data_IF_654779256569
#
_entry.id   IF_654779256569
#
_cell.length_a   1.000
_cell.length_b   1.000
_cell.length_c   1.000
_cell.angle_alpha   90.00
_cell.angle_beta   90.00
_cell.angle_gamma   90.00
#
_symmetry.space_group_name_H-M   'P 1'
#
loop_
_entity.id
_entity.type
_entity.pdbx_description
1 polymer ?
#
# COMPACT_ATOMS: atom_id res chain seq x y z
N UNK A 1 -5.28 -17.15 -16.00
CA UNK A 1 -4.72 -15.25 -15.93
C UNK A 1 -3.67 -15.67 -15.60
N UNK A 2 -2.36 -14.39 -16.46
CA UNK A 2 -1.11 -14.70 -16.26
C UNK A 2 -0.60 -13.03 -16.09
N UNK A 3 0.04 -12.99 -14.81
CA UNK A 3 0.78 -11.93 -14.26
C UNK A 3 1.84 -11.98 -15.20
N UNK A 4 2.45 -10.62 -15.79
CA UNK A 4 3.62 -10.69 -16.79
C UNK A 4 4.21 -9.27 -15.77
N UNK A 5 5.36 -9.34 -15.36
CA UNK A 5 6.35 -8.45 -15.36
C UNK A 5 6.65 -7.72 -16.53
N UNK A 6 6.01 -6.47 -16.46
CA UNK A 6 6.11 -5.68 -17.64
C UNK A 6 7.68 -5.12 -17.43
N UNK A 7 8.86 -5.53 -17.74
CA UNK A 7 10.21 -5.76 -18.05
C UNK A 7 10.66 -4.27 -17.34
N UNK A 8 10.91 -3.62 -16.51
CA UNK A 8 11.67 -2.72 -15.87
C UNK A 8 12.60 -2.22 -17.25
N UNK A 9 11.67 -1.40 -17.89
CA UNK A 9 12.06 0.13 -18.63
C UNK A 9 12.88 0.45 -17.68
N UNK A 10 14.45 0.81 -17.95
CA UNK A 10 15.09 1.87 -17.55
C UNK A 10 13.72 2.97 -17.35
N UNK A 11 13.23 3.62 -15.99
CA UNK A 11 12.38 4.21 -15.81
C UNK A 11 12.81 5.21 -15.98
N UNK A 12 12.05 6.02 -17.39
CA UNK A 12 12.57 7.08 -17.29
C UNK A 12 12.43 8.59 -16.66
N UNK A 13 13.47 9.56 -16.10
CA UNK A 13 13.25 10.85 -15.40
C UNK A 13 14.13 10.28 -14.33
N UNK A 14 13.92 11.05 -12.94
CA UNK A 14 14.90 10.53 -11.92
C UNK A 14 14.09 9.26 -10.58
N UNK A 15 14.17 8.19 -10.42
CA UNK A 15 13.47 7.63 -9.41
C UNK A 15 14.42 8.40 -8.15
N UNK A 16 13.36 7.93 -7.24
CA UNK A 16 13.93 8.12 -5.44
C UNK A 16 15.29 7.37 -5.49
N UNK A 17 16.06 7.94 -4.29
CA UNK A 17 17.18 7.32 -3.51
C UNK A 17 16.90 5.70 -3.62
N UNK A 18 17.67 4.82 -3.54
CA UNK A 18 17.63 3.54 -2.94
C UNK A 18 16.60 3.46 -0.99
N UNK A 19 15.76 2.82 -1.36
CA UNK A 19 14.87 2.67 -0.17
C UNK A 19 14.38 1.90 0.49
N UNK A 20 14.15 1.28 1.76
CA UNK A 20 13.29 0.61 2.55
C UNK A 20 12.09 1.55 3.48
N UNK A 21 10.92 0.06 3.83
CA UNK A 21 10.36 0.91 4.94
C UNK A 21 9.73 2.21 4.43
N UNK A 22 9.62 2.74 3.39
CA UNK A 22 9.27 3.86 2.65
C UNK A 22 7.29 3.61 2.74
N UNK A 23 6.46 4.66 2.70
CA UNK A 23 4.99 4.86 2.08
C UNK A 23 4.56 4.72 1.04
N UNK A 24 3.80 3.93 -0.02
CA UNK A 24 3.41 4.48 -1.00
C UNK A 24 2.18 4.35 -1.52
N UNK A 25 1.82 5.04 -2.47
CA UNK A 25 0.14 4.87 -2.67
C UNK A 25 -0.11 5.51 -3.80
N UNK A 26 -1.34 5.03 -4.75
CA UNK A 26 -1.43 5.03 -6.21
C UNK A 26 -2.63 6.44 -5.52
N UNK A 27 -2.52 7.33 -6.72
CA UNK A 27 -3.65 8.26 -6.30
C UNK A 27 -3.69 9.04 -8.04
N UNK A 28 -4.70 8.93 -8.73
CA UNK A 28 -4.87 9.00 -10.26
C UNK A 28 -4.44 7.41 -10.71
N UNK A 29 -3.56 8.30 -11.83
CA UNK A 29 -2.28 7.64 -12.81
C UNK A 29 -0.52 8.41 -11.61
N UNK A 30 -0.99 8.00 -10.87
CA UNK A 30 0.48 8.70 -10.23
C UNK A 30 0.65 7.90 -8.94
N UNK A 31 1.90 6.56 -9.07
CA UNK A 31 2.58 6.12 -7.61
C UNK A 31 3.38 6.75 -7.14
N UNK A 32 2.71 7.22 -5.90
CA UNK A 32 3.25 7.99 -4.62
C UNK A 32 4.56 7.24 -3.70
N UNK A 33 5.59 7.63 -3.82
CA UNK A 33 6.80 7.21 -2.82
C UNK A 33 7.06 8.18 -1.75
N UNK A 34 6.77 8.09 -0.61
CA UNK A 34 7.37 9.14 0.61
C UNK A 34 7.99 8.43 1.74
N UNK A 35 9.10 9.01 1.89
CA UNK A 35 10.16 8.81 3.27
C UNK A 35 10.85 7.93 3.03
N UNK A 36 10.91 6.50 3.94
CA UNK A 36 11.40 5.54 4.48
C UNK A 36 13.11 5.71 4.70
N UNK A 37 13.74 4.29 4.95
CA UNK A 37 15.57 4.38 5.49
C UNK A 37 15.89 4.58 3.35
N UNK A 38 17.10 5.18 3.33
CA UNK A 38 18.37 5.39 2.53
C UNK A 38 19.71 4.73 2.96
N UNK A 39 20.04 4.60 2.49
CA UNK A 39 21.92 4.71 3.02
C UNK A 39 22.24 5.73 3.30
N UNK A 40 21.68 6.55 3.25
CA UNK A 40 22.34 7.87 4.01
C UNK A 40 21.33 8.73 4.93
N UNK A 41 20.11 7.53 5.31
CA UNK A 41 19.47 7.91 6.52
C UNK A 41 17.81 7.99 6.04
N UNK A 42 17.06 8.48 6.77
CA UNK A 42 15.85 8.87 6.99
C UNK A 42 14.99 10.01 5.93
N UNK A 43 14.26 9.44 5.11
CA UNK A 43 14.02 10.31 4.11
C UNK A 43 12.78 11.11 4.35
N UNK A 44 12.67 12.52 3.52
CA UNK A 44 11.56 13.08 3.69
C UNK A 44 10.85 13.64 2.29
N UNK A 45 11.58 13.56 1.63
CA UNK A 45 11.05 13.42 -0.09
C UNK A 45 10.22 12.53 -0.88
N UNK A 46 9.15 13.37 -1.58
CA UNK A 46 8.38 12.84 -2.24
C UNK A 46 8.70 13.03 -4.04
N UNK A 47 8.21 11.34 -4.49
CA UNK A 47 8.34 11.38 -5.65
C UNK A 47 6.56 10.53 -6.37
N UNK A 48 6.84 10.63 -7.34
CA UNK A 48 6.15 9.95 -8.50
C UNK A 48 6.25 9.25 -9.41
N UNK A 49 6.11 8.18 -9.40
CA UNK A 49 5.78 7.31 -11.05
C UNK A 49 4.72 7.89 -11.77
N UNK A 50 4.85 8.55 -12.69
CA UNK A 50 3.92 8.47 -13.70
C UNK A 50 3.24 7.16 -14.45
N UNK A 51 2.13 6.86 -14.15
CA UNK A 51 1.21 5.11 -14.94
C UNK A 51 1.58 5.31 -16.30
N UNK A 52 1.14 6.52 -17.05
CA UNK A 52 0.39 6.71 -18.57
C UNK A 52 2.14 6.90 -18.95
N UNK A 53 2.34 8.10 -18.83
CA UNK A 53 3.64 8.16 -19.19
C UNK A 53 5.14 7.13 -18.91
N UNK A 54 5.12 6.52 -17.59
CA UNK A 54 5.88 5.55 -17.64
C UNK A 54 7.28 6.44 -16.76
N UNK A 55 7.05 7.09 -16.15
CA UNK A 55 8.12 8.42 -15.84
C UNK A 55 8.49 8.43 -14.34
N UNK A 56 9.61 8.82 -13.60
CA UNK A 56 9.19 9.50 -12.24
C UNK A 56 9.86 11.16 -12.41
N UNK A 57 9.20 11.60 -11.70
CA UNK A 57 9.08 13.10 -11.49
C UNK A 57 10.42 13.60 -10.78
N UNK A 58 11.19 12.25 -10.45
CA UNK A 58 12.29 13.69 -9.58
C UNK A 58 11.54 13.56 -7.89
N UNK A 59 12.27 14.22 -7.20
CA UNK A 59 11.88 15.21 -5.79
C UNK A 59 10.96 16.32 -6.40
N UNK A 60 9.91 16.59 -5.97
CA UNK A 60 8.97 17.01 -5.47
C UNK A 60 9.63 18.50 -4.38
N UNK A 61 10.77 18.80 -4.70
CA UNK A 61 10.91 19.73 -3.45
C UNK A 61 10.50 21.05 -3.30
N UNK A 62 9.05 21.63 -4.59
CA UNK A 62 8.66 23.02 -4.12
C UNK A 62 7.61 22.32 -2.89
N UNK A 63 7.31 20.94 -3.03
CA UNK A 63 6.39 21.01 -1.76
C UNK A 63 6.38 21.18 -0.35
N UNK A 64 6.77 22.30 0.19
CA UNK A 64 7.06 22.38 1.53
C UNK A 64 6.02 21.96 2.27
N UNK A 65 5.88 22.20 3.78
CA UNK A 65 5.15 21.99 4.55
C UNK A 65 4.69 19.88 5.33
N UNK A 66 5.54 19.59 4.20
CA UNK A 66 5.26 17.75 4.55
C UNK A 66 5.73 17.55 5.90
N UNK A 67 5.21 16.23 6.46
CA UNK A 67 5.58 15.51 7.41
C UNK A 67 7.32 14.82 7.19
N UNK A 68 8.31 15.17 8.36
CA UNK A 68 9.09 14.70 8.59
C UNK A 68 9.79 13.99 8.40
N UNK A 69 11.19 13.86 8.36
CA UNK A 69 11.99 12.63 7.71
C UNK A 69 11.71 11.14 8.67
N UNK A 70 11.14 10.02 7.85
CA UNK A 70 10.44 9.01 8.69
C UNK A 70 10.33 7.43 7.96
N UNK A 71 10.48 6.44 8.33
CA UNK A 71 9.99 5.14 7.90
C UNK A 71 8.59 4.70 8.63
N UNK A 72 8.25 3.41 7.91
CA UNK A 72 7.23 2.20 8.93
C UNK A 72 5.71 3.40 8.64
N UNK A 73 5.70 4.72 7.94
CA UNK A 73 4.55 5.43 7.70
C UNK A 73 3.60 5.07 7.16
N UNK A 74 2.31 5.55 7.24
CA UNK A 74 1.39 4.30 6.44
C UNK A 74 0.68 5.64 5.31
N UNK A 75 0.79 5.26 3.94
CA UNK A 75 -0.08 5.96 2.87
C UNK A 75 -1.37 5.16 2.02
N UNK A 76 -2.36 6.30 1.81
CA UNK A 76 -3.16 5.98 1.21
C UNK A 76 -3.68 6.69 0.20
N UNK A 77 -4.71 6.33 -0.64
CA UNK A 77 -5.08 7.30 -1.82
C UNK A 77 -6.65 7.30 -1.63
N UNK A 78 -7.23 8.43 -1.34
CA UNK A 78 -8.26 8.72 -1.20
C UNK A 78 -9.18 9.95 -2.09
N UNK A 79 -9.71 9.51 -3.18
CA UNK A 79 -10.19 10.68 -4.15
C UNK A 79 -8.90 11.30 -4.90
N UNK A 80 -8.60 12.39 -4.90
CA UNK A 80 -7.61 12.75 -5.77
C UNK A 80 -6.53 13.39 -5.10
N UNK A 81 -6.46 12.63 -3.48
CA UNK A 81 -5.75 13.41 -2.24
C UNK A 81 -4.56 11.65 -1.78
N UNK A 82 -3.33 12.18 -1.81
CA UNK A 82 -2.56 10.94 -0.90
C UNK A 82 -2.99 11.84 0.63
N UNK A 83 -3.24 10.49 1.70
CA UNK A 83 -2.68 10.73 2.63
C UNK A 83 -1.70 10.06 3.80
N UNK A 84 -1.12 10.58 4.47
CA UNK A 84 0.47 9.53 5.10
C UNK A 84 -0.21 9.82 6.71
N UNK A 85 0.01 9.13 7.25
CA UNK A 85 -0.38 8.66 8.62
C UNK A 85 1.27 8.30 9.68
N UNK A 86 1.34 8.68 10.52
CA UNK A 86 2.49 8.08 11.42
C UNK A 86 4.12 8.00 10.72
N UNK A 87 4.05 6.35 11.35
CA UNK A 87 5.62 5.95 11.05
C UNK A 87 6.58 6.63 11.86
N UNK A 88 7.60 6.39 12.27
CA UNK A 88 8.65 6.61 13.02
C UNK A 88 10.26 7.27 12.90
N UNK A 89 10.56 8.31 13.25
CA UNK A 89 12.00 9.17 13.27
C UNK A 89 12.81 8.44 14.35
N UNK A 90 12.96 9.75 15.58
CA UNK A 90 13.55 9.42 16.64
C UNK A 90 12.15 8.95 18.02
N UNK A 91 11.01 9.62 17.51
CA UNK A 91 9.90 8.77 18.35
C UNK A 91 8.69 8.15 17.12
N UNK A 92 7.75 7.19 17.38
CA UNK A 92 6.88 7.00 16.54
C UNK A 92 5.85 8.37 16.79
N UNK A 93 5.25 8.45 15.44
CA UNK A 93 4.21 9.52 15.47
C UNK A 93 2.41 9.13 15.23
N UNK A 94 1.68 9.66 15.47
CA UNK A 94 0.62 9.74 14.94
C UNK A 94 -0.43 10.98 14.09
N UNK A 95 0.70 11.75 13.70
CA UNK A 95 0.39 12.91 12.53
C UNK A 95 -0.10 12.53 11.12
N UNK A 96 -1.21 13.30 10.92
CA UNK A 96 -1.57 13.08 9.47
C UNK A 96 -1.71 14.33 8.68
N UNK A 97 -1.09 13.73 7.25
CA UNK A 97 -0.82 14.75 6.30
C UNK A 97 -1.41 14.74 5.17
N UNK A 98 -1.90 15.90 4.12
CA UNK A 98 -2.62 15.35 2.97
C UNK A 98 -1.64 15.79 1.72
N UNK A 99 -1.74 15.68 1.03
CA UNK A 99 -0.87 16.20 -0.62
C UNK A 99 -2.12 15.75 -1.50
N UNK A 100 -2.50 17.35 -2.02
CA UNK A 100 -3.13 17.49 -3.36
C UNK A 100 -2.82 17.13 -4.52
N UNK A 101 -1.79 16.96 -4.64
CA UNK A 101 -1.28 16.92 -5.80
C UNK A 101 0.12 18.02 -6.31
N UNK A 102 -0.34 18.86 -5.57
CA UNK A 102 0.85 20.46 -5.68
C UNK A 102 1.76 21.09 -4.15
N UNK A 103 0.25 20.58 -3.02
CA UNK A 103 1.26 20.75 -1.45
C UNK A 103 0.34 20.00 -0.92
N UNK A 104 1.95 19.92 0.17
CA UNK A 104 0.87 19.63 1.61
C UNK A 104 0.04 20.53 2.42
N UNK A 105 -0.52 19.45 3.31
CA UNK A 105 -1.44 20.34 4.07
C UNK A 105 -0.65 21.16 5.58
N UNK A 106 0.66 20.45 5.85
CA UNK A 106 0.96 20.25 7.19
C UNK A 106 0.33 19.36 8.11
N UNK A 107 0.34 19.51 9.14
CA UNK A 107 -0.11 18.53 10.40
C UNK A 107 -1.36 19.04 10.13
N UNK A 108 -2.95 18.20 10.10
CA UNK A 108 -4.23 18.05 10.31
C UNK A 108 -4.33 18.20 11.41
N UNK A 109 -5.10 19.34 11.89
CA UNK A 109 -5.81 19.28 13.14
C UNK A 109 -7.02 18.31 13.05
N UNK A 110 -7.19 17.33 13.66
CA UNK A 110 -8.49 16.32 14.02
C UNK A 110 -8.73 16.06 15.69
N UNK A 111 -10.10 16.04 15.57
CA UNK A 111 -11.15 15.66 16.66
C UNK A 111 -11.35 14.56 17.17
N UNK A 112 -11.77 13.82 17.86
CA UNK A 112 -12.21 12.57 18.71
C UNK A 112 -10.97 11.84 19.02
N UNK A 113 -11.41 10.16 18.58
CA UNK A 113 -10.49 9.39 19.19
C UNK A 113 -9.05 8.76 18.92
N UNK A 114 -8.57 9.92 18.02
CA UNK A 114 -7.36 9.42 17.83
C UNK A 114 -6.18 8.53 18.02
N UNK A 115 -5.99 7.30 17.30
CA UNK A 115 -5.16 6.47 17.08
C UNK A 115 -3.67 6.72 17.81
N UNK A 116 -2.71 6.13 19.33
CA UNK A 116 -1.99 6.35 19.84
C UNK A 116 -0.80 6.65 18.38
N UNK A 117 0.50 6.87 18.72
CA UNK A 117 0.84 7.16 18.13
C UNK A 117 1.92 6.02 17.45
N UNK A 118 2.34 5.82 16.32
CA UNK A 118 2.58 4.21 16.03
C UNK A 118 3.39 4.53 14.83
N UNK A 119 3.81 3.27 14.59
CA UNK A 119 5.11 3.10 13.16
C UNK A 119 4.20 1.52 12.28
N UNK A 120 4.62 1.46 11.39
CA UNK A 120 4.10 -0.36 10.72
C UNK A 120 2.51 -0.73 10.88
N UNK A 121 2.07 0.94 10.87
CA UNK A 121 0.44 0.43 10.89
C UNK A 121 -0.10 0.60 9.31
N UNK A 122 -1.38 -0.48 9.34
CA UNK A 122 -2.23 -0.26 8.20
C UNK A 122 -2.50 1.18 7.72
N UNK A 123 -2.74 1.12 6.98
CA UNK A 123 -3.35 2.62 6.00
C UNK A 123 -4.35 2.69 5.13
N UNK A 124 -5.38 2.19 4.83
CA UNK A 124 -6.43 2.42 3.74
C UNK A 124 -7.17 3.84 3.49
N UNK A 125 -7.64 3.85 2.49
CA UNK A 125 -8.90 5.07 2.17
C UNK A 125 -10.04 4.31 1.35
N UNK A 126 -11.46 4.72 2.07
CA UNK A 126 -12.38 4.42 1.08
C UNK A 126 -13.39 5.49 1.38
N UNK A 127 -13.85 5.87 0.52
CA UNK A 127 -14.49 7.03 -0.03
C UNK A 127 -14.28 8.29 0.82
N UNK A 128 -14.23 8.67 1.83
CA UNK A 128 -14.24 9.61 2.62
C UNK A 128 -13.50 9.56 3.96
N UNK A 129 -13.54 7.81 4.21
CA UNK A 129 -12.66 7.29 5.39
C UNK A 129 -11.48 7.21 5.25
N UNK A 130 -10.65 7.37 5.90
CA UNK A 130 -8.97 6.45 6.44
C UNK A 130 -9.37 5.61 7.41
N UNK A 131 -8.92 4.29 7.29
CA UNK A 131 -8.60 3.64 8.20
C UNK A 131 -7.27 3.36 8.70
N UNK A 132 -6.82 3.08 9.68
CA UNK A 132 -5.74 2.92 10.19
C UNK A 132 -5.56 1.30 11.41
N UNK A 133 -5.42 0.46 10.84
CA UNK A 133 -5.02 -0.39 11.46
C UNK A 133 -3.90 -0.99 12.51
N UNK A 134 -3.67 -1.58 13.49
CA UNK A 134 -2.54 -2.03 13.97
C UNK A 134 -0.83 -1.35 14.36
N UNK A 135 -0.27 -1.87 14.00
CA UNK A 135 1.06 -1.20 13.94
C UNK A 135 1.94 -1.24 15.32
N UNK A 136 3.21 -0.56 15.73
CA UNK A 136 3.52 -0.38 17.10
C UNK A 136 4.02 0.80 17.46
N UNK A 137 3.39 0.83 18.94
CA UNK A 137 3.55 1.78 19.40
C UNK A 137 4.58 2.32 20.68
N UNK A 138 4.96 2.89 21.58
CA UNK A 138 6.18 2.78 22.21
C UNK A 138 5.42 2.41 23.17
N UNK A 139 4.51 1.41 23.58
CA UNK A 139 3.93 0.86 24.81
C UNK A 139 3.68 -0.96 24.35
N UNK A 140 4.15 -1.27 23.41
CA UNK A 140 3.56 -1.89 22.35
C UNK A 140 2.82 -2.36 21.07
N UNK A 141 2.48 -3.17 20.63
CA UNK A 141 2.05 -3.69 19.23
C UNK A 141 0.06 -3.26 19.62
N UNK A 142 -0.32 -2.71 18.89
CA UNK A 142 -1.81 -2.48 18.31
C UNK A 142 -2.67 -3.40 17.47
N UNK A 143 -3.68 -3.33 18.06
CA UNK A 143 -4.90 -4.39 17.29
C UNK A 143 -6.14 -3.51 17.33
N UNK A 144 -6.07 -2.42 17.63
CA UNK A 144 -7.31 -1.39 17.63
C UNK A 144 -7.09 -0.90 15.90
N UNK A 145 -8.64 -0.53 15.53
CA UNK A 145 -8.83 -0.10 13.93
C UNK A 145 -9.36 1.73 14.37
N UNK A 146 -8.73 2.36 13.20
CA UNK A 146 -9.42 3.99 13.84
C UNK A 146 -9.83 3.93 12.52
N UNK A 147 -10.92 4.76 12.00
CA UNK A 147 -11.57 5.40 11.09
C UNK A 147 -11.25 6.91 11.27
N UNK A 148 -10.74 7.73 10.16
CA UNK A 148 -10.57 9.22 10.07
C UNK A 148 -12.05 9.52 9.53
N UNK A 149 -12.95 10.49 9.18
CA UNK A 149 -13.40 11.46 8.76
C UNK A 149 -12.90 12.57 7.56
N UNK A 150 -12.25 12.25 6.90
CA UNK A 150 -12.01 13.38 5.97
C UNK A 150 -12.58 14.45 5.98
N UNK A 151 -14.51 14.74 6.14
CA UNK A 151 -15.10 15.77 6.29
C UNK A 151 -15.12 16.45 6.95
N UNK A 152 -15.59 16.08 8.21
CA UNK A 152 -15.72 16.57 9.62
C UNK A 152 -14.13 16.28 10.00
N UNK A 153 -13.00 15.74 9.84
CA UNK A 153 -11.54 15.63 10.26
C UNK A 153 -11.76 15.21 11.90
N UNK A 154 -12.69 14.09 12.06
CA UNK A 154 -12.69 13.38 13.40
C UNK A 154 -12.10 12.19 13.20
N UNK A 155 -11.40 11.97 14.30
CA UNK A 155 -11.48 10.41 14.46
C UNK A 155 -12.56 9.52 15.19
N UNK A 156 -12.47 8.27 15.11
CA UNK A 156 -13.66 7.23 15.84
C UNK A 156 -12.64 6.14 16.08
N UNK A 157 -12.96 5.64 17.42
CA UNK A 157 -12.29 4.21 17.38
C UNK A 157 -13.70 3.21 16.64
N UNK A 158 -12.94 2.32 16.25
CA UNK A 158 -13.60 0.83 15.85
C UNK A 158 -13.52 -0.21 16.39
N UNK A 159 -14.97 -0.96 16.50
CA UNK A 159 -14.74 -2.73 17.18
C UNK A 159 -13.53 -2.82 16.51
N UNK A 160 -12.87 -3.70 17.84
CA UNK A 160 -11.63 -4.80 17.35
C UNK A 160 -11.97 -6.04 16.58
N UNK A 161 -10.88 -6.46 16.43
CA UNK A 161 -11.06 -7.66 15.81
C UNK A 161 -9.98 -8.75 15.75
N UNK A 162 -8.80 -9.03 15.03
CA UNK A 162 -7.77 -9.58 14.73
C UNK A 162 -6.93 -9.47 16.14
N UNK A 163 -5.97 -10.39 16.34
CA UNK A 163 -5.02 -9.90 17.65
C UNK A 163 -3.92 -8.61 16.62
N UNK A 164 -3.20 -8.26 18.22
CA UNK A 164 -2.44 -6.74 17.48
C UNK A 164 -1.13 -7.64 16.37
N UNK A 165 -1.12 -6.83 15.73
CA UNK A 165 -0.12 -6.93 14.48
C UNK A 165 -0.09 -5.43 13.91
N UNK A 166 1.82 -5.97 13.69
CA UNK A 166 2.16 -4.78 12.61
C UNK A 166 2.93 -5.25 11.32
N UNK A 167 2.84 -4.33 9.79
CA UNK A 167 3.21 -4.70 9.04
C UNK A 167 2.65 -5.67 8.63
N UNK A 168 1.21 -5.43 8.50
CA UNK A 168 0.14 -6.37 8.16
C UNK A 168 -0.36 -5.62 6.55
N UNK A 169 -0.38 -6.27 5.55
CA UNK A 169 -0.81 -5.93 4.52
C UNK A 169 -2.15 -5.66 4.63
N UNK A 170 -2.84 -4.49 3.92
CA UNK A 170 -4.23 -3.65 3.73
C UNK A 170 -4.61 -3.21 2.67
N UNK A 171 -5.88 -4.28 1.93
CA UNK A 171 -6.42 -3.76 1.01
C UNK A 171 -8.28 -3.69 1.06
N UNK A 172 -8.78 -2.80 0.26
CA UNK A 172 -9.89 -2.18 0.52
C UNK A 172 -10.27 -2.69 -0.95
N UNK A 173 -11.48 -3.23 -0.83
CA UNK A 173 -12.36 -3.49 -2.31
C UNK A 173 -13.90 -3.00 -1.47
N UNK A 174 -14.79 -2.17 -2.03
CA UNK A 174 -16.06 -1.65 -2.22
C UNK A 174 -17.12 -1.38 -0.29
N UNK A 175 -16.06 -0.95 0.79
CA UNK A 175 -16.08 -1.18 2.03
C UNK A 175 -15.52 -1.82 2.69
N UNK A 176 -14.91 -3.05 2.25
CA UNK A 176 -13.98 -4.14 2.79
C UNK A 176 -13.29 -4.35 2.93
N UNK A 177 -12.77 -3.84 3.80
CA UNK A 177 -10.65 -3.73 4.43
C UNK A 177 -10.56 -5.36 5.06
N UNK A 178 -9.57 -6.35 3.98
CA UNK A 178 -8.96 -7.20 4.25
C UNK A 178 -7.51 -6.68 5.00
N UNK A 179 -7.21 -7.77 5.92
CA UNK A 179 -5.87 -7.86 6.78
C UNK A 179 -5.46 -9.91 6.12
N UNK A 180 -4.25 -9.66 6.38
CA UNK A 180 -3.80 -10.78 5.98
C UNK A 180 -2.19 -11.13 6.42
N UNK A 181 -2.10 -11.75 7.66
CA UNK A 181 -0.59 -11.80 8.35
C UNK A 181 -0.37 -10.89 8.83
N UNK A 182 0.74 -10.68 9.17
CA UNK A 182 1.92 -9.43 10.04
C UNK A 182 2.11 -9.88 10.95
N UNK A 183 2.79 -9.30 11.62
CA UNK A 183 4.09 -9.85 13.04
C UNK A 183 3.17 -9.24 14.36
N UNK A 184 3.55 -10.09 15.33
CA UNK A 184 2.80 -10.14 16.52
C UNK A 184 3.86 -10.61 17.46
N UNK A 185 4.81 -9.72 17.92
CA UNK A 185 6.21 -10.00 19.09
C UNK A 185 6.71 -10.66 17.74
N UNK A 186 7.56 -12.14 18.16
CA UNK A 186 8.32 -12.95 16.97
C UNK A 186 7.28 -13.77 15.90
N UNK A 187 5.91 -13.65 16.38
CA UNK A 187 5.41 -14.42 15.62
C UNK A 187 4.86 -14.09 14.23
N UNK A 188 5.07 -14.71 12.81
CA UNK A 188 4.55 -14.38 11.77
C UNK A 188 3.55 -14.99 11.57
N UNK A 189 1.85 -14.16 11.33
CA UNK A 189 0.58 -14.45 11.28
C UNK A 189 0.65 -14.95 9.78
N UNK A 190 -0.10 -15.80 9.81
CA UNK A 190 -1.10 -16.03 8.36
C UNK A 190 -2.43 -16.33 8.29
N UNK A 191 -3.05 -15.84 9.32
CA UNK A 191 -4.24 -15.44 9.32
C UNK A 191 -5.17 -14.65 8.23
N UNK A 192 -6.32 -14.31 7.73
CA UNK A 192 -6.81 -13.77 7.15
C UNK A 192 -8.17 -12.92 7.52
N UNK A 193 -8.20 -11.76 7.78
CA UNK A 193 -9.61 -11.18 8.23
C UNK A 193 -10.36 -10.27 7.15
N UNK A 194 -11.30 -9.94 7.55
CA UNK A 194 -12.52 -8.45 6.72
C UNK A 194 -12.96 -7.85 7.67
N UNK A 195 -12.94 -6.56 7.50
CA UNK A 195 -13.87 -5.81 8.15
C UNK A 195 -14.58 -5.53 7.36
N UNK A 196 -16.34 -5.25 7.45
CA UNK A 196 -16.99 -4.64 6.79
C UNK A 196 -17.32 -3.06 7.69
N UNK A 197 -17.16 -2.18 6.82
CA UNK A 197 -17.24 -0.61 7.14
C UNK A 197 -18.53 -0.19 7.39
N UNK A 198 -19.54 -0.72 6.21
CA UNK A 198 -21.02 -0.52 6.22
C UNK A 198 -21.27 -0.88 7.63
N UNK A 199 -21.33 -2.67 7.88
CA UNK A 199 -21.78 -3.24 9.07
C UNK A 199 -21.15 -2.96 10.82
N UNK A 200 -20.03 -2.18 10.24
CA UNK A 200 -18.99 -1.92 11.68
C UNK A 200 -18.57 -3.41 12.00
N UNK A 201 -18.24 -4.70 11.38
CA UNK A 201 -17.72 -6.23 12.18
C UNK A 201 -16.58 -6.49 11.44
N UNK A 202 -16.29 -7.29 11.88
CA UNK A 202 -14.80 -8.20 11.87
C UNK A 202 -15.45 -9.60 11.28
N UNK A 203 -14.83 -10.32 10.61
CA UNK A 203 -15.05 -11.88 10.05
C UNK A 203 -13.83 -12.52 9.94
N UNK A 204 -13.56 -13.23 10.22
CA UNK A 204 -12.37 -13.99 10.29
C UNK A 204 -12.74 -14.98 8.95
N UNK A 205 -11.89 -14.87 8.06
CA UNK A 205 -11.99 -15.86 6.60
C UNK A 205 -11.31 -16.89 6.27
N UNK A 206 -10.00 -16.93 6.97
CA UNK A 206 -9.19 -18.00 6.73
C UNK A 206 -8.29 -17.99 7.78
N UNK A 207 -7.41 -19.66 8.31
CA UNK A 207 -6.79 -20.08 9.12
C UNK A 207 -5.65 -20.89 8.44
N UNK A 208 -4.33 -19.71 8.65
CA UNK A 208 -3.30 -19.92 7.70
C UNK A 208 -3.27 -20.55 6.33
N UNK A 209 -2.19 -20.81 6.02
CA UNK A 209 -1.56 -20.57 4.25
C UNK A 209 -0.72 -19.44 3.77
N UNK A 210 -0.09 -19.97 2.70
CA UNK A 210 0.55 -18.29 1.87
C UNK A 210 -0.10 -17.51 1.69
N UNK A 211 0.34 -16.68 1.89
CA UNK A 211 1.58 -15.82 1.94
C UNK A 211 2.06 -15.53 3.49
N UNK A 212 3.56 -15.69 3.81
CA UNK A 212 4.01 -15.81 5.27
C UNK A 212 3.49 -13.84 5.35
N UNK A 213 3.77 -13.45 6.44
CA UNK A 213 3.68 -12.16 7.18
C UNK A 213 4.67 -10.88 5.96
N UNK A 214 4.64 -9.81 5.92
CA UNK A 214 4.82 -8.46 5.52
C UNK A 214 5.08 -9.32 3.82
N UNK A 215 4.47 -9.52 2.99
CA UNK A 215 3.98 -9.66 1.29
C UNK A 215 3.00 -8.32 1.28
N UNK A 216 3.00 -7.45 0.08
CA UNK A 216 2.11 -6.66 0.02
C UNK A 216 0.79 -7.72 -0.80
N UNK A 217 -0.70 -6.74 -0.01
CA UNK A 217 -1.53 -7.29 -0.04
C UNK A 217 -2.74 -6.16 -1.19
N UNK A 218 -2.59 -6.75 -1.98
CA UNK A 218 -3.73 -5.31 -2.74
C UNK A 218 -5.05 -6.17 -3.57
N UNK A 219 -5.35 -5.47 -3.96
CA UNK A 219 -7.04 -6.04 -4.41
C UNK A 219 -6.95 -5.09 -5.59
N UNK A 220 -7.69 -5.72 -6.90
CA UNK A 220 -7.82 -5.31 -8.07
C UNK A 220 -9.96 -5.22 -8.04
N UNK A 221 -10.41 -4.94 -7.23
CA UNK A 221 -12.15 -4.92 -7.20
C UNK A 221 -12.71 -5.51 -6.77
N UNK A 222 -12.06 -7.08 -7.29
CA UNK A 222 -12.87 -7.90 -7.07
C UNK A 222 -12.23 -9.46 -6.77
N UNK A 223 -10.64 -9.59 -6.60
CA UNK A 223 -9.79 -10.34 -5.72
C UNK A 223 -8.83 -9.73 -5.29
N UNK A 224 -8.04 -10.27 -4.19
CA UNK A 224 -7.17 -9.71 -3.27
C UNK A 224 -6.07 -10.37 -3.87
N UNK A 225 -4.80 -10.29 -3.89
CA UNK A 225 -3.58 -10.33 -4.50
C UNK A 225 -2.39 -10.29 -2.99
N UNK A 226 -1.65 -11.20 -2.79
CA UNK A 226 -0.29 -11.48 -2.20
C UNK A 226 1.06 -11.40 -2.77
N UNK A 227 1.93 -10.52 -3.32
CA UNK A 227 2.92 -10.47 -3.91
C UNK A 227 4.10 -10.56 -2.75
N UNK A 228 4.65 -11.64 -3.32
CA UNK A 228 6.00 -12.53 -2.55
C UNK A 228 7.08 -12.18 -3.94
N UNK A 229 8.27 -12.38 -3.76
CA UNK A 229 9.20 -11.82 -4.61
C UNK A 229 9.18 -12.89 -5.58
N UNK A 230 8.95 -14.18 -5.09
CA UNK A 230 8.79 -15.08 -5.90
C UNK A 230 7.52 -15.69 -6.20
N UNK A 231 6.58 -15.45 -5.36
CA UNK A 231 5.27 -16.18 -5.54
C UNK A 231 4.02 -15.08 -5.48
N UNK A 232 3.18 -15.12 -6.28
CA UNK A 232 2.14 -14.31 -6.35
C UNK A 232 0.75 -15.42 -5.70
N UNK A 233 -0.37 -15.10 -4.99
CA UNK A 233 -1.49 -15.48 -4.45
C UNK A 233 -2.20 -14.55 -4.70
N UNK A 234 -3.74 -15.70 -5.08
CA UNK A 234 -4.75 -14.91 -5.27
C UNK A 234 -5.71 -15.85 -4.17
N UNK A 235 -6.56 -14.62 -3.53
CA UNK A 235 -7.57 -15.25 -2.82
C UNK A 235 -9.43 -14.69 -3.31
N UNK A 236 -9.02 -16.80 -3.16
CA UNK A 236 -10.56 -16.99 -4.09
C UNK A 236 -11.51 -18.31 -2.85
N UNK A 237 -12.37 -17.83 -2.93
CA UNK A 237 -13.82 -18.38 -2.32
C UNK A 237 -13.13 -18.45 -0.89
N UNK A 238 -12.33 -17.60 0.37
CA UNK A 238 -12.04 -18.33 1.37
C UNK A 238 -10.80 -18.84 1.15
N UNK A 239 -9.63 -19.28 0.27
CA UNK A 239 -8.87 -19.99 0.29
C UNK A 239 -7.56 -18.87 -0.29
N UNK A 240 -6.70 -19.01 -0.05
CA UNK A 240 -5.45 -19.02 -0.74
C UNK A 240 -4.74 -19.65 -1.71
N UNK A 241 -4.74 -19.40 -3.32
CA UNK A 241 -4.02 -19.75 -4.56
C UNK A 241 -2.97 -19.13 -4.82
N UNK A 242 -2.01 -20.39 -5.07
CA UNK A 242 -1.28 -20.02 -5.53
C UNK A 242 -1.40 -19.62 -6.92
N UNK A 243 -0.92 -18.42 -7.38
CA UNK A 243 -1.21 -18.23 -9.52
C UNK A 243 0.57 -17.94 -10.05
N UNK A 244 1.14 -18.35 -9.54
CA UNK A 244 2.74 -18.37 -9.70
C UNK A 244 2.43 -18.29 -11.39
N UNK A 245 2.76 -17.28 -12.47
CA UNK A 245 3.36 -18.24 -13.46
C UNK A 245 4.65 -17.25 -14.41
N UNK A 246 5.93 -17.94 -13.47
CA UNK A 246 7.03 -17.15 -14.05
C UNK A 246 7.66 -17.62 -15.03
N UNK A 247 8.10 -16.73 -16.16
CA UNK A 247 8.78 -16.76 -17.46
C UNK A 247 10.63 -16.59 -17.05
N UNK A 248 10.66 -15.64 -15.92
CA UNK A 248 12.23 -15.46 -15.12
C UNK A 248 11.73 -15.10 -13.97
N UNK A 249 13.52 -15.25 -13.00
CA UNK A 249 13.01 -15.06 -11.63
C UNK A 249 13.23 -13.76 -11.50
N UNK A 250 12.28 -13.68 -10.06
CA UNK A 250 12.14 -12.63 -9.85
C UNK A 250 12.87 -12.07 -8.84
N UNK A 251 14.09 -11.30 -8.17
CA UNK A 251 14.24 -11.13 -7.63
C UNK A 251 13.40 -11.06 -6.21
N UNK A 252 14.06 -11.55 -4.89
CA UNK A 252 14.00 -11.61 -3.33
C UNK A 252 14.07 -10.45 -2.74
N UNK A 253 12.69 -9.98 -2.35
CA UNK A 253 12.44 -8.25 -2.10
C UNK A 253 11.45 -7.84 -0.55
N UNK A 254 12.06 -8.06 0.24
CA UNK A 254 11.35 -7.88 1.79
C UNK A 254 11.38 -6.65 1.48
N UNK A 255 10.32 -6.21 2.68
CA UNK A 255 10.36 -4.61 3.01
C UNK A 255 9.72 -3.85 1.18
N UNK A 256 9.60 -4.59 0.55
CA UNK A 256 8.49 -3.86 -0.81
C UNK A 256 7.01 -3.07 -0.58
N UNK A 257 6.40 -1.92 -0.77
CA UNK A 257 5.31 -1.68 -0.66
C UNK A 257 4.56 -1.88 -1.81
N UNK A 258 3.37 -2.49 -1.88
CA UNK A 258 2.74 -2.65 -2.91
C UNK A 258 1.55 -1.71 -3.10
N UNK A 259 0.94 -1.36 -4.47
CA UNK A 259 -0.33 -0.41 -4.56
C UNK A 259 -0.89 -0.99 -5.87
N UNK A 260 -1.98 -0.29 -6.41
CA UNK A 260 -2.66 -0.94 -7.46
C UNK A 260 -3.53 0.59 -8.18
N UNK A 261 -3.55 0.30 -9.22
CA UNK A 261 -4.76 1.52 -10.02
C UNK A 261 -6.06 1.33 -10.08
N UNK A 262 -6.68 2.27 -9.74
CA UNK A 262 -8.26 1.73 -10.03
C UNK A 262 -8.57 1.67 -11.32
N UNK A 263 -9.38 0.35 -10.75
CA UNK A 263 -10.13 -0.71 -12.34
C UNK A 263 -9.08 -1.86 -12.31
N UNK A 264 -8.22 -1.55 -11.33
CA UNK A 264 -7.49 -3.20 -11.28
C UNK A 264 -6.73 -3.83 -12.23
N UNK A 265 -6.23 -2.88 -12.90
CA UNK A 265 -5.45 -3.47 -14.21
C UNK A 265 -3.90 -3.74 -14.23
N UNK A 266 -3.36 -3.05 -12.89
CA UNK A 266 -1.51 -2.99 -12.95
C UNK A 266 -1.45 -2.77 -11.28
N UNK A 267 -0.80 -3.65 -10.91
CA UNK A 267 -0.06 -4.04 -9.61
C UNK A 267 1.56 -3.66 -9.58
N UNK A 268 1.84 -2.53 -8.67
CA UNK A 268 2.57 -1.98 -8.14
C UNK A 268 3.88 -2.80 -7.43
N UNK A 269 4.91 -2.90 -7.51
CA UNK A 269 6.02 -3.15 -5.89
C UNK A 269 7.11 -2.35 -6.50
N UNK A 270 7.14 -1.65 -5.23
CA UNK A 270 8.26 -0.58 -5.30
C UNK A 270 9.22 -0.76 -4.23
N UNK A 271 10.65 -0.87 -4.38
CA UNK A 271 11.60 -0.73 -3.23
C UNK A 271 11.87 -2.29 -2.72
N UNK A 272 12.73 -2.52 -1.91
CA UNK A 272 13.34 -4.39 -1.05
C UNK A 272 14.58 -3.79 -0.58
N UNK A 273 15.36 -4.53 -0.83
CA UNK A 273 16.44 -5.24 -0.45
C UNK A 273 17.72 -4.64 -1.43
N UNK A 274 17.20 -4.05 -2.59
CA UNK A 274 18.11 -3.60 -3.51
C UNK A 274 17.11 -2.75 -4.91
N UNK A 275 17.28 -1.27 -4.76
CA UNK A 275 15.75 -0.21 -4.13
C UNK A 275 15.80 0.80 -5.27
N UNK A 276 16.18 0.35 -6.28
CA UNK A 276 15.99 1.74 -7.39
C UNK A 276 15.19 1.36 -8.41
N UNK A 277 14.32 0.29 -8.53
CA UNK A 277 13.64 -0.57 -8.82
C UNK A 277 12.51 -0.56 -9.12
N UNK A 278 11.54 -0.19 -9.70
CA UNK A 278 9.79 -0.14 -9.64
C UNK A 278 9.24 -1.81 -10.46
N UNK A 279 9.04 -2.53 -10.07
CA UNK A 279 8.46 -3.40 -10.76
C UNK A 279 7.02 -3.55 -10.70
N UNK A 280 6.33 -3.26 -12.37
CA UNK A 280 4.78 -3.96 -12.76
C UNK A 280 4.51 -4.96 -13.05
N UNK A 281 3.53 -5.18 -12.40
CA UNK A 281 2.54 -6.50 -12.97
C UNK A 281 1.36 -6.09 -13.57
N UNK A 282 1.07 -6.46 -14.78
CA UNK A 282 -0.01 -6.35 -15.15
C UNK A 282 -1.33 -7.48 -15.19
N UNK A 283 -2.46 -7.29 -14.68
CA UNK A 283 -3.61 -8.57 -15.04
C UNK A 283 -4.08 -8.49 -16.41
N UNK A 284 -3.65 -9.24 -16.83
CA UNK A 284 -4.60 -9.53 -18.49
C UNK A 284 -5.18 -10.76 -18.47
N UNK A 285 -6.58 -10.22 -18.44
CA UNK A 285 -7.93 -10.50 -18.90
C UNK A 285 -7.86 -12.12 -19.84
N UNK A 286 -8.38 -13.10 -19.09
CA UNK A 286 -8.03 -14.37 -19.80
C UNK A 286 -8.66 -14.61 -21.58
N UNK A 287 -9.53 -13.50 -21.86
CA UNK A 287 -10.02 -13.51 -23.26
C UNK A 287 -8.87 -12.55 -24.43
N UNK A 288 -7.82 -11.80 -23.53
CA UNK A 288 -6.67 -11.64 -24.41
C UNK A 288 -6.11 -12.04 -25.03
N UNK A 289 -5.95 -13.65 -24.27
CA UNK A 289 -4.78 -14.08 -25.49
C UNK A 289 -4.19 -14.87 -26.21
N UNK A 290 -5.08 -13.59 -27.29
CA UNK A 290 -4.65 -14.39 -28.70
C UNK A 290 -4.50 -12.51 -29.44
N UNK A 291 -3.48 -12.14 -29.06
CA UNK A 291 -2.39 -10.89 -29.73
C UNK A 291 -0.73 -11.15 -30.08
N UNK A 292 -0.66 -11.79 -30.86
CA UNK A 292 0.95 -12.18 -31.07
C UNK A 292 1.89 -11.20 -30.88
N UNK A 293 2.89 -11.19 -31.06
CA UNK A 293 4.31 -10.59 -30.36
C UNK A 293 4.25 -9.04 -31.19
N UNK A 294 4.43 -8.37 -30.15
CA UNK A 294 4.68 -6.61 -30.41
C UNK A 294 3.40 -5.65 -30.00
N UNK A 295 4.39 -4.82 -28.93
CA UNK A 295 3.93 -3.83 -28.25
C UNK A 295 2.88 -3.69 -27.82
N UNK A 296 2.33 -3.89 -26.29
CA UNK A 296 1.14 -3.91 -25.86
C UNK A 296 1.27 -2.15 -25.61
N UNK A 297 0.48 -1.24 -26.26
CA UNK A 297 0.59 0.45 -25.61
C UNK A 297 -1.19 0.13 -25.23
N UNK A 298 -1.36 0.67 -23.61
CA UNK A 298 -2.34 0.79 -22.88
C UNK A 298 -2.85 2.01 -23.60
N UNK A 299 -3.69 1.70 -24.70
CA UNK A 299 -4.91 2.87 -24.97
C UNK A 299 -5.79 2.91 -23.94
N UNK A 300 -6.16 3.83 -23.06
CA UNK A 300 -7.14 4.03 -22.24
C UNK A 300 -8.33 4.17 -23.22
N UNK A 301 -9.33 3.10 -22.35
CA UNK A 301 -10.55 2.84 -22.98
C UNK A 301 -11.53 4.24 -22.20
N UNK A 302 -11.44 5.70 -22.62
CA UNK A 302 -12.58 6.59 -22.44
C UNK A 302 -14.04 5.64 -22.53
N UNK A 303 -14.47 5.34 -21.74
CA UNK A 303 -15.68 5.04 -21.73
C UNK A 303 -16.43 6.73 -22.05
N UNK A 304 -17.01 7.05 -22.60
CA UNK A 304 -18.88 7.83 -23.41
C UNK A 304 -20.08 7.26 -22.90
#
# INVERSE_FOLDING_TARGET
MQWIPLLARAAVGTPPAARSEHAAAVVGSRLYVFGGRTATGLASDLHYYDIERGEWSGELSWCEDGPSARRLAGAAGMGSLLYVFGGESETVRNDLHVFDGSRWSGELVATGDAPAPRSAASVAGFITTLFVFGGVADDGVRGDLSAFNATTREWRALPTGPSPRSSSPFAQIDGLLYVHGGVAGDLVLDDTWVFDARSARWTRLADGGPPLARHGLVADGVLLYALDADRHFSFVEGKWTDVTRLAAPVLPRGWATTSYTDGGALVFQVGGEDVAELTVYARIPAHAADIGGGKVVYRAITTT
#
